data_IF_964718337986
#
_entry.id   IF_964718337986
#
_cell.length_a   1.000
_cell.length_b   1.000
_cell.length_c   1.000
_cell.angle_alpha   90.00
_cell.angle_beta   90.00
_cell.angle_gamma   90.00
#
_symmetry.space_group_name_H-M   'P 1'
#
loop_
_entity.id
_entity.type
_entity.pdbx_description
1 polymer ?
#
# COMPACT_ATOMS: atom_id res chain seq x y z
N UNK A 1 6.60 13.11 -16.45
CA UNK A 1 7.55 13.44 -15.16
C UNK A 1 6.63 14.36 -14.23
N UNK A 2 6.14 15.57 -14.77
CA UNK A 2 5.40 16.72 -13.81
C UNK A 2 4.56 16.36 -12.73
N UNK A 3 3.58 15.48 -13.06
CA UNK A 3 2.31 15.41 -12.44
C UNK A 3 3.03 14.21 -11.19
N UNK A 4 3.90 13.14 -11.36
CA UNK A 4 4.09 12.23 -10.00
C UNK A 4 5.09 12.75 -9.25
N UNK A 5 5.80 14.18 -9.65
CA UNK A 5 6.74 14.53 -8.82
C UNK A 5 5.79 15.78 -7.78
N UNK A 6 4.74 16.10 -8.15
CA UNK A 6 3.40 17.41 -7.80
C UNK A 6 2.78 16.02 -6.93
N UNK A 7 2.59 14.88 -6.67
CA UNK A 7 1.74 13.84 -6.19
C UNK A 7 2.94 13.21 -5.38
N UNK A 8 3.81 12.63 -5.52
CA UNK A 8 4.98 12.84 -4.28
C UNK A 8 5.00 13.68 -3.37
N UNK A 9 5.25 15.05 -3.66
CA UNK A 9 5.01 16.35 -3.09
C UNK A 9 3.86 16.69 -2.05
N UNK A 10 2.70 15.97 -2.71
CA UNK A 10 1.02 16.12 -2.03
C UNK A 10 0.90 14.85 -0.99
N UNK A 11 1.82 13.46 -1.33
CA UNK A 11 1.92 12.69 -0.32
C UNK A 11 2.96 12.91 1.00
N UNK A 12 3.61 13.85 0.75
CA UNK A 12 4.72 14.36 1.69
C UNK A 12 4.45 15.22 2.79
N UNK A 13 2.88 16.19 2.30
CA UNK A 13 2.54 17.18 3.06
C UNK A 13 0.89 16.24 3.34
N UNK A 14 0.62 15.31 3.31
CA UNK A 14 -0.33 14.87 4.04
C UNK A 14 -1.74 15.25 2.87
N UNK A 15 -1.67 16.21 1.72
CA UNK A 15 -2.29 16.75 1.18
C UNK A 15 -3.47 15.34 -0.10
N UNK A 16 -4.28 14.48 0.78
CA UNK A 16 -4.21 13.40 -0.06
C UNK A 16 -5.51 13.61 -0.75
N UNK A 17 -6.70 14.55 -0.33
CA UNK A 17 -7.64 15.21 -1.40
C UNK A 17 -6.87 15.83 -2.55
N UNK A 18 -6.29 16.69 -2.66
CA UNK A 18 -5.49 17.37 -3.43
C UNK A 18 -4.97 16.32 -4.87
N UNK A 19 -4.64 15.16 -4.20
CA UNK A 19 -3.17 14.02 -4.70
C UNK A 19 -5.09 13.47 -5.04
N UNK A 20 -5.70 13.17 -4.82
CA UNK A 20 -6.84 12.43 -5.42
C UNK A 20 -7.34 13.38 -6.60
N UNK A 21 -7.63 14.61 -6.01
CA UNK A 21 -8.15 15.70 -7.40
C UNK A 21 -7.46 15.64 -8.23
N UNK A 22 -5.95 15.52 -8.34
CA UNK A 22 -4.79 15.51 -9.46
C UNK A 22 -5.07 14.10 -10.53
N UNK A 23 -5.39 12.69 -9.30
CA UNK A 23 -5.73 11.51 -10.47
C UNK A 23 -6.53 11.30 -11.35
N UNK A 24 -8.17 12.08 -10.87
CA UNK A 24 -8.98 12.19 -11.33
C UNK A 24 -9.37 13.09 -12.50
N UNK A 25 -8.16 14.80 -12.15
CA UNK A 25 -8.05 14.99 -13.26
C UNK A 25 -6.96 14.40 -14.30
N UNK A 26 -5.89 13.83 -14.03
CA UNK A 26 -5.27 12.97 -15.23
C UNK A 26 -6.45 11.93 -15.78
N UNK A 27 -7.28 11.63 -15.15
CA UNK A 27 -7.92 10.25 -15.34
C UNK A 27 -8.80 10.49 -16.74
N UNK A 28 -9.38 11.88 -16.30
CA UNK A 28 -9.90 12.63 -17.57
C UNK A 28 -9.34 12.97 -19.13
N UNK A 29 -7.69 12.97 -18.54
CA UNK A 29 -6.93 13.38 -19.99
C UNK A 29 -6.19 12.06 -20.55
N UNK A 30 -6.84 12.11 -21.50
CA UNK A 30 -6.08 10.96 -22.95
C UNK A 30 -4.23 11.33 -22.77
N UNK A 31 -4.04 12.70 -22.88
CA UNK A 31 -1.86 12.52 -23.23
C UNK A 31 -1.34 12.30 -21.68
N UNK A 32 -2.36 11.84 -20.65
CA UNK A 32 -1.07 11.77 -19.62
C UNK A 32 -2.07 10.69 -18.31
N UNK A 33 -2.52 9.86 -19.01
CA UNK A 33 -2.97 8.53 -17.78
C UNK A 33 -2.68 8.46 -16.38
N UNK A 34 -2.98 8.02 -14.98
CA UNK A 34 -2.21 7.76 -13.80
C UNK A 34 -1.64 6.36 -14.17
N UNK A 35 -0.47 5.97 -14.20
CA UNK A 35 0.09 4.98 -13.96
C UNK A 35 0.07 4.38 -12.55
N UNK A 36 0.75 3.26 -12.20
CA UNK A 36 1.58 2.73 -10.92
C UNK A 36 2.05 3.34 -10.33
N UNK A 37 2.92 5.00 -10.66
CA UNK A 37 3.41 5.85 -9.56
C UNK A 37 2.59 6.79 -8.81
N UNK A 38 1.56 7.09 -9.72
CA UNK A 38 0.76 8.25 -9.82
C UNK A 38 -0.49 7.60 -8.63
N UNK A 39 -0.55 6.46 -8.55
CA UNK A 39 -1.30 5.56 -7.64
C UNK A 39 -0.73 5.80 -6.76
N UNK A 40 0.96 4.94 -6.18
CA UNK A 40 1.18 4.73 -5.53
C UNK A 40 1.37 5.83 -4.92
N UNK A 41 1.78 6.78 -5.35
CA UNK A 41 1.44 8.35 -4.34
C UNK A 41 0.66 8.80 -3.87
N UNK A 42 -0.65 8.56 -4.39
CA UNK A 42 -2.07 8.74 -3.58
C UNK A 42 -2.47 7.92 -2.87
N UNK A 43 -2.23 6.94 -2.83
CA UNK A 43 -2.37 5.42 -1.57
C UNK A 43 -1.20 5.94 -0.16
N UNK A 44 -0.23 6.41 -0.81
CA UNK A 44 0.98 6.98 0.72
C UNK A 44 0.54 8.32 1.05
N UNK A 45 0.01 9.47 0.06
CA UNK A 45 -0.74 10.53 0.77
C UNK A 45 -1.68 10.13 1.77
N UNK A 46 -2.74 9.10 1.42
CA UNK A 46 -4.15 8.73 2.28
C UNK A 46 -3.20 7.81 3.24
N UNK A 47 -2.61 6.90 3.13
CA UNK A 47 -2.12 5.98 4.75
C UNK A 47 -1.46 7.12 5.63
N UNK A 48 -0.38 8.38 5.01
CA UNK A 48 0.19 8.92 5.84
C UNK A 48 -0.77 10.29 6.37
N UNK A 49 -1.78 10.38 5.88
CA UNK A 49 -2.89 11.13 6.41
C UNK A 49 -3.41 10.66 7.32
N UNK A 50 -3.55 9.19 7.58
CA UNK A 50 -4.48 8.28 8.42
C UNK A 50 -5.52 8.06 7.80
N UNK A 51 -6.18 7.86 6.60
CA UNK A 51 -7.08 7.37 5.88
C UNK A 51 -6.55 6.40 5.32
N UNK A 52 -6.82 5.42 5.76
CA UNK A 52 -6.36 4.07 4.94
C UNK A 52 -7.70 3.55 4.45
N UNK A 53 -8.41 4.14 4.93
CA UNK A 53 -9.87 3.74 3.96
C UNK A 53 -9.89 4.28 2.70
N UNK A 54 -9.45 5.44 2.60
CA UNK A 54 -9.27 6.16 1.17
C UNK A 54 -8.18 5.52 0.50
N UNK A 55 -7.18 5.26 1.24
CA UNK A 55 -6.10 4.27 0.39
C UNK A 55 -6.63 3.30 -0.35
N UNK A 56 -7.36 2.21 0.16
CA UNK A 56 -7.94 1.18 -0.17
C UNK A 56 -8.73 1.51 -1.33
N UNK A 57 -9.89 2.63 -1.33
CA UNK A 57 -10.67 3.25 -2.23
C UNK A 57 -9.65 3.53 -3.57
N UNK A 58 -8.53 4.31 -3.57
CA UNK A 58 -7.65 4.44 -4.39
C UNK A 58 -6.58 2.99 -4.97
N UNK A 59 -6.62 2.37 -4.15
CA UNK A 59 -6.44 0.85 -4.75
C UNK A 59 -7.22 0.27 -5.69
N UNK A 60 -8.65 0.26 -5.28
CA UNK A 60 -9.88 -0.02 -6.07
C UNK A 60 -9.67 1.12 -7.52
N UNK A 61 -9.73 2.28 -7.41
CA UNK A 61 -9.65 3.06 -8.49
C UNK A 61 -8.55 2.63 -9.62
N UNK A 62 -7.55 1.97 -8.89
CA UNK A 62 -6.43 2.03 -9.38
C UNK A 62 -6.60 0.66 -10.66
N UNK A 63 -7.07 -0.02 -9.36
CA UNK A 63 -7.80 -1.99 -10.26
C UNK A 63 -8.54 -1.27 -11.54
N UNK A 64 -9.79 -0.60 -11.42
CA UNK A 64 -10.88 -0.44 -12.14
C UNK A 64 -9.91 0.47 -13.09
N UNK A 65 -9.21 1.16 -13.38
CA UNK A 65 -8.60 2.06 -14.63
C UNK A 65 -7.68 0.62 -14.87
N UNK A 66 -7.62 -0.75 -15.17
CA UNK A 66 -7.04 -1.49 -15.43
C UNK A 66 -5.62 -1.21 -15.03
N UNK A 67 -5.14 -0.02 -14.02
CA UNK A 67 -3.57 -0.23 -13.60
C UNK A 67 -3.43 -0.98 -12.42
N UNK A 68 -2.23 -2.56 -13.23
CA UNK A 68 -1.80 -3.34 -11.61
C UNK A 68 -1.35 -3.36 -10.70
N UNK A 69 -1.90 -3.19 -9.58
CA UNK A 69 -0.84 -2.70 -8.36
C UNK A 69 0.23 -4.20 -8.09
N UNK A 70 1.34 -3.71 -7.55
CA UNK A 70 2.41 -4.46 -6.87
C UNK A 70 2.25 -5.01 -5.49
N UNK A 71 3.28 -5.61 -5.08
CA UNK A 71 3.42 -6.30 -3.67
C UNK A 71 3.33 -4.82 -2.84
N UNK A 72 4.13 -3.95 -3.08
CA UNK A 72 4.45 -2.37 -2.54
C UNK A 72 3.30 -1.58 -2.22
N UNK A 73 2.45 -1.50 -3.31
CA UNK A 73 0.91 -0.90 -3.27
C UNK A 73 0.02 -1.59 -2.44
N UNK A 74 0.18 -2.87 -2.03
CA UNK A 74 -0.80 -3.49 -1.05
C UNK A 74 -0.31 -3.46 0.18
N UNK A 75 1.29 -3.72 0.35
CA UNK A 75 2.08 -3.78 1.64
C UNK A 75 1.95 -2.02 2.51
N UNK A 76 1.67 -1.05 1.51
CA UNK A 76 1.51 0.57 1.97
C UNK A 76 0.39 0.19 2.18
N UNK A 77 -1.23 0.09 1.85
CA UNK A 77 -2.40 0.17 2.19
C UNK A 77 -2.19 -0.83 3.62
N UNK A 78 -2.12 -1.88 3.88
CA UNK A 78 -1.82 -2.85 4.99
C UNK A 78 -0.96 -2.41 6.51
N UNK A 79 0.22 -1.36 6.16
CA UNK A 79 0.65 -0.41 6.98
C UNK A 79 -0.62 0.64 7.82
N UNK A 80 -0.77 1.08 6.52
CA UNK A 80 -2.34 2.28 6.93
C UNK A 80 -3.39 1.27 8.10
N UNK A 81 -3.85 -0.07 7.78
CA UNK A 81 -4.55 -0.27 8.73
C UNK A 81 -3.86 -1.12 9.73
N UNK A 82 -2.46 -1.70 9.84
CA UNK A 82 -1.91 -1.83 10.83
C UNK A 82 -2.02 -0.82 11.62
N UNK A 83 -1.48 0.65 11.61
CA UNK A 83 -1.51 1.67 12.34
C UNK A 83 -2.73 1.95 13.40
N UNK A 84 -3.66 1.63 12.21
CA UNK A 84 -5.22 1.77 13.26
C UNK A 84 -6.20 0.82 13.82
N UNK A 85 -5.50 -0.32 13.87
CA UNK A 85 -6.26 -1.33 14.44
C UNK A 85 -7.34 -2.12 14.07
N UNK A 86 -7.38 -1.99 12.42
CA UNK A 86 -8.67 -2.34 11.48
C UNK A 86 -7.84 -3.42 10.73
N UNK A 87 -7.85 -5.00 11.62
CA UNK A 87 -7.72 -6.22 11.55
C UNK A 87 -8.27 -6.77 10.56
N UNK A 88 -9.76 -6.69 10.50
CA UNK A 88 -10.62 -7.27 9.93
C UNK A 88 -10.57 -6.42 8.11
N UNK A 89 -10.01 -5.31 7.78
CA UNK A 89 -9.76 -4.57 6.19
C UNK A 89 -8.49 -5.28 6.17
N UNK A 90 -7.46 -5.24 7.00
CA UNK A 90 -6.27 -6.19 6.82
C UNK A 90 -6.16 -7.63 5.98
N UNK A 91 -7.35 -8.22 6.91
CA UNK A 91 -6.89 -9.60 6.56
C UNK A 91 -7.71 -9.80 5.43
N UNK A 92 -8.81 -8.99 4.71
CA UNK A 92 -9.67 -8.93 3.70
C UNK A 92 -8.72 -7.97 2.43
N UNK A 93 -7.87 -7.40 2.70
CA UNK A 93 -6.44 -6.89 2.21
C UNK A 93 -6.05 -7.88 1.41
N UNK A 94 -5.30 -8.94 2.25
CA UNK A 94 -4.11 -10.12 2.54
C UNK A 94 -5.01 -10.76 1.91
N UNK A 95 -6.37 -11.66 1.98
CA UNK A 95 -7.17 -12.82 1.16
C UNK A 95 -6.92 -11.98 -0.34
N UNK A 96 -6.96 -10.69 -0.69
CA UNK A 96 -7.43 -9.51 -2.33
C UNK A 96 -5.87 -10.36 -2.74
N UNK A 97 -4.73 -9.76 -2.25
CA UNK A 97 -3.59 -9.80 -2.35
C UNK A 97 -3.27 -11.10 -2.99
N UNK A 98 -3.57 -12.19 -2.38
CA UNK A 98 -3.45 -14.03 -2.38
C UNK A 98 -4.33 -14.19 -3.70
N UNK A 99 -5.69 -14.04 -3.68
CA UNK A 99 -6.50 -14.44 -4.53
C UNK A 99 -5.91 -14.01 -6.33
N UNK A 100 -5.00 -13.17 -6.07
CA UNK A 100 -4.13 -12.40 -7.48
C UNK A 100 -3.18 -12.76 -7.68
N UNK A 101 -2.65 -13.55 -6.44
CA UNK A 101 -1.67 -14.44 -6.99
C UNK A 101 -0.39 -13.85 -6.20
N UNK A 102 -0.36 -12.91 -5.92
CA UNK A 102 0.99 -12.15 -5.10
C UNK A 102 1.18 -13.00 -3.76
N UNK A 103 2.32 -12.96 -3.49
CA UNK A 103 2.61 -13.46 -2.11
C UNK A 103 2.83 -12.40 -0.97
N UNK A 104 2.32 -11.94 0.53
CA UNK A 104 2.68 -11.51 0.86
C UNK A 104 3.78 -12.04 1.69
N UNK A 105 4.77 -10.54 1.52
CA UNK A 105 5.71 -10.50 2.32
C UNK A 105 5.73 -10.12 3.73
N UNK A 106 7.55 -10.20 3.79
CA UNK A 106 7.69 -10.21 5.77
C UNK A 106 6.65 -8.71 6.21
N UNK A 107 6.73 -7.80 5.61
CA UNK A 107 6.41 -6.35 5.94
C UNK A 107 4.56 -6.45 5.50
N UNK A 108 4.10 -7.21 5.00
CA UNK A 108 2.87 -7.04 4.53
C UNK A 108 2.23 -8.17 5.91
N UNK A 109 2.73 -9.06 6.43
CA UNK A 109 2.43 -9.85 7.52
C UNK A 109 2.99 -8.95 9.01
N UNK A 110 3.76 -8.43 8.92
CA UNK A 110 3.90 -7.68 9.99
C UNK A 110 2.60 -6.49 10.25
N UNK A 111 2.15 -6.16 9.08
CA UNK A 111 1.46 -5.12 9.70
C UNK A 111 -0.23 -5.49 10.04
N UNK A 112 -0.19 -6.96 9.54
CA UNK A 112 -1.18 -7.67 9.75
C UNK A 112 -1.26 -7.85 11.64
N UNK A 113 -0.10 -8.41 11.81
CA UNK A 113 0.64 -8.32 13.08
C UNK A 113 0.07 -7.24 13.99
N UNK A 114 0.01 -6.14 13.61
CA UNK A 114 0.31 -4.44 14.26
C UNK A 114 -1.27 -4.27 14.03
N UNK A 115 -2.15 -4.52 13.24
CA UNK A 115 -3.45 -4.46 13.07
C UNK A 115 -3.98 -4.97 14.15
N UNK A 116 -3.85 -6.23 14.11
CA UNK A 116 -4.46 -7.27 15.47
C UNK A 116 -4.19 -6.80 17.23
N UNK A 117 -2.75 -6.30 17.58
CA UNK A 117 -2.22 -5.85 18.32
C UNK A 117 -2.88 -4.80 18.67
N UNK A 118 -2.85 -3.87 17.91
CA UNK A 118 -4.06 -2.65 18.09
C UNK A 118 -5.55 -2.82 18.40
N UNK A 119 -5.67 -3.99 18.22
CA UNK A 119 -7.56 -4.45 18.22
C UNK A 119 -7.12 -5.42 19.42
N UNK A 120 -6.38 -5.46 20.30
CA UNK A 120 -6.54 -6.16 21.69
C UNK A 120 -6.33 -7.86 21.21
N UNK A 121 -6.31 -8.07 20.28
CA UNK A 121 -6.14 -9.78 19.45
C UNK A 121 -4.83 -9.89 19.63
N UNK A 122 -3.96 -9.97 20.87
CA UNK A 122 -2.81 -10.61 20.99
C UNK A 122 -2.24 -11.85 20.79
N UNK A 123 -3.36 -12.88 21.05
CA UNK A 123 -2.83 -14.20 20.91
C UNK A 123 -2.67 -14.48 19.23
N UNK A 124 -3.69 -13.98 18.17
CA UNK A 124 -3.76 -13.98 16.82
C UNK A 124 -2.32 -13.11 16.34
N UNK A 125 -2.04 -12.29 16.62
CA UNK A 125 -0.67 -11.45 16.31
C UNK A 125 0.54 -12.74 16.75
N UNK A 126 0.51 -12.86 17.74
CA UNK A 126 1.66 -13.54 17.53
C UNK A 126 1.87 -14.89 16.79
N UNK A 127 0.62 -15.93 16.47
CA UNK A 127 0.24 -16.86 15.22
C UNK A 127 0.63 -16.73 14.14
N UNK A 128 0.48 -15.21 13.60
CA UNK A 128 0.75 -14.61 12.96
C UNK A 128 2.22 -14.27 12.52
N UNK A 129 3.06 -13.76 13.61
CA UNK A 129 4.33 -13.14 13.53
C UNK A 129 5.51 -14.98 13.75
N UNK A 130 4.46 -15.78 14.57
CA UNK A 130 5.59 -16.90 14.17
C UNK A 130 5.19 -17.57 12.52
N UNK A 131 4.31 -17.26 11.87
CA UNK A 131 4.55 -17.25 9.98
C UNK A 131 5.99 -16.69 9.52
N UNK A 132 5.86 -15.33 10.14
CA UNK A 132 6.82 -14.50 9.65
C UNK A 132 8.53 -15.20 10.31
N UNK A 133 8.86 -15.52 11.19
CA UNK A 133 10.01 -16.38 11.29
C UNK A 133 9.89 -17.36 10.44
N UNK A 134 9.01 -17.70 10.59
CA UNK A 134 9.06 -19.72 9.82
C UNK A 134 9.43 -18.99 7.99
N UNK A 135 9.28 -17.89 7.17
CA UNK A 135 9.55 -17.76 6.07
C UNK A 135 11.24 -17.62 6.18
N UNK A 136 11.72 -18.19 4.15
CA UNK A 136 13.00 -17.89 4.42
C UNK A 136 13.33 -16.69 4.36
N UNK A 137 14.22 -16.05 4.98
CA UNK A 137 14.97 -14.60 4.84
C UNK A 137 14.98 -14.37 2.99
N UNK A 138 14.43 -13.01 2.73
CA UNK A 138 14.89 -12.46 1.48
C UNK A 138 16.03 -12.96 0.82
N UNK A 139 16.14 -12.51 -0.39
CA UNK A 139 17.40 -12.72 -0.59
C UNK A 139 18.31 -11.41 -0.14
N UNK A 140 19.46 -11.33 0.46
CA UNK A 140 19.96 -10.14 0.60
C UNK A 140 20.50 -9.69 -0.14
N UNK A 141 19.62 -8.03 -0.38
CA UNK A 141 19.78 -7.36 -1.40
C UNK A 141 21.61 -7.22 -1.45
N UNK A 142 21.84 -7.47 -2.86
CA UNK A 142 23.44 -7.60 -2.86
C UNK A 142 23.51 -5.53 -2.94
N UNK A 143 24.57 -5.31 -1.96
CA UNK A 143 24.62 -4.27 -1.69
C UNK A 143 25.13 -3.15 -3.19
N UNK A 144 25.27 -3.95 -4.08
CA UNK A 144 25.75 -3.50 -5.86
C UNK A 144 24.35 -3.35 -6.52
N UNK A 145 23.58 -3.04 -6.13
CA UNK A 145 22.64 -3.15 -6.79
C UNK A 145 21.84 -1.60 -6.23
N UNK A 146 22.38 -0.96 -6.91
CA UNK A 146 21.42 0.75 -6.97
C UNK A 146 20.04 0.44 -7.19
N UNK A 147 18.82 0.69 -5.98
CA UNK A 147 17.78 0.95 -6.20
C UNK A 147 17.32 1.85 -7.55
N UNK A 148 16.82 1.23 -8.52
CA UNK A 148 16.44 1.18 -9.47
C UNK A 148 15.31 2.61 -9.61
N UNK A 149 16.19 3.84 -9.56
CA UNK A 149 15.81 5.34 -9.46
C UNK A 149 14.40 5.68 -9.64
N UNK A 150 14.67 6.70 -8.15
CA UNK A 150 13.51 7.74 -8.00
C UNK A 150 12.72 8.14 -9.08
#
# INVERSE_FOLDING_TARGET
FGYNAILGAMARQLRWREAWDLVEEMADSLAAPPDLFSYSHLINACVRSGRPIQARAALERMLSAGVVPNVQVYSTVMAGYGRRGLYTEAQTLLRDMQARGMRPNRYTLASLAEALLNAGRAEEAIQVLERVDRMPAGPKEDPGVVPSQW
#
